data_IF_897423949574
#
_entry.id   IF_897423949574
#
_cell.length_a   1.000
_cell.length_b   1.000
_cell.length_c   1.000
_cell.angle_alpha   90.00
_cell.angle_beta   90.00
_cell.angle_gamma   90.00
#
_symmetry.space_group_name_H-M   'P 1'
#
loop_
_entity.id
_entity.type
_entity.pdbx_description
1 polymer ?
#
# COMPACT_ATOMS: atom_id res chain seq x y z
N UNK A 1 1.13 -6.60 -8.89
CA UNK A 1 2.04 -5.97 -8.23
C UNK A 1 2.63 -7.24 -7.87
N UNK A 2 4.02 -7.73 -8.27
CA UNK A 2 4.41 -8.93 -7.91
C UNK A 2 5.96 -9.00 -9.11
N UNK A 3 6.65 -7.67 -8.50
CA UNK A 3 8.13 -7.56 -9.75
C UNK A 3 8.98 -7.90 -8.59
N UNK A 4 8.48 -9.34 -8.18
CA UNK A 4 9.98 -9.77 -6.97
C UNK A 4 10.92 -10.54 -8.53
N UNK A 5 12.18 -9.65 -8.66
CA UNK A 5 13.39 -10.46 -9.20
C UNK A 5 13.60 -10.95 -8.10
N UNK A 6 15.20 -11.26 -9.27
CA UNK A 6 16.40 -12.42 -8.69
C UNK A 6 16.80 -11.68 -7.41
N UNK A 7 17.33 -10.71 -7.59
CA UNK A 7 18.01 -9.64 -6.62
C UNK A 7 17.09 -9.79 -5.11
N UNK A 8 15.59 -9.59 -5.07
CA UNK A 8 15.16 -9.05 -4.14
C UNK A 8 14.95 -10.80 -3.76
N UNK A 9 14.48 -11.91 -4.12
CA UNK A 9 14.52 -13.18 -3.61
C UNK A 9 15.83 -13.74 -3.05
N UNK A 10 16.94 -13.21 -3.70
CA UNK A 10 18.77 -13.18 -3.25
C UNK A 10 18.83 -12.61 -1.58
N UNK A 11 18.12 -11.35 -1.48
CA UNK A 11 17.80 -10.53 -0.49
C UNK A 11 17.31 -10.92 0.60
N UNK A 12 16.05 -11.40 0.59
CA UNK A 12 15.22 -12.20 1.40
C UNK A 12 15.66 -13.74 1.91
N UNK A 13 16.17 -13.93 0.69
CA UNK A 13 17.27 -15.54 1.51
C UNK A 13 18.27 -14.98 2.40
N UNK A 14 19.31 -14.06 1.66
CA UNK A 14 20.42 -13.64 3.05
C UNK A 14 19.48 -13.24 4.70
N UNK A 15 18.69 -12.49 4.21
CA UNK A 15 18.24 -11.87 5.78
C UNK A 15 17.83 -12.82 6.54
N UNK A 16 16.86 -13.88 5.91
CA UNK A 16 16.14 -15.33 6.06
C UNK A 16 17.50 -16.46 7.19
N UNK A 17 18.12 -16.08 6.16
CA UNK A 17 19.39 -17.32 6.44
C UNK A 17 20.24 -16.40 8.46
N UNK A 18 20.20 -15.24 8.32
CA UNK A 18 20.59 -14.22 9.33
C UNK A 18 19.65 -14.73 10.39
N UNK A 19 18.34 -14.79 10.41
CA UNK A 19 17.30 -14.72 11.19
C UNK A 19 16.68 -15.99 11.70
N UNK A 20 16.73 -17.01 10.93
CA UNK A 20 16.59 -18.20 10.98
C UNK A 20 18.02 -19.33 11.06
N UNK A 21 19.08 -18.49 10.93
CA UNK A 21 20.11 -19.29 10.64
C UNK A 21 20.08 -20.37 9.81
N UNK A 22 21.60 -20.96 8.72
CA UNK A 22 22.28 -21.34 7.38
C UNK A 22 21.89 -22.60 7.61
N UNK A 23 21.89 -23.21 9.26
CA UNK A 23 21.56 -24.42 9.28
C UNK A 23 20.33 -24.96 9.46
N UNK A 24 19.35 -24.27 9.84
CA UNK A 24 17.93 -24.75 9.96
C UNK A 24 17.06 -24.55 9.01
N UNK A 25 17.38 -23.34 8.11
CA UNK A 25 16.30 -23.02 7.20
C UNK A 25 17.06 -24.36 5.79
N UNK A 26 17.24 -25.16 5.68
CA UNK A 26 17.39 -26.06 4.56
C UNK A 26 16.25 -27.31 5.31
N UNK A 27 16.75 -27.34 6.51
CA UNK A 27 15.10 -28.15 7.59
C UNK A 27 13.78 -27.65 7.11
N UNK A 28 13.67 -26.54 7.10
CA UNK A 28 12.30 -25.79 6.72
C UNK A 28 12.06 -26.16 5.38
N UNK A 29 13.19 -26.06 4.87
CA UNK A 29 12.81 -25.74 3.47
C UNK A 29 12.04 -27.10 2.91
N UNK A 30 13.07 -27.91 3.24
CA UNK A 30 12.79 -29.60 2.89
C UNK A 30 11.81 -29.87 3.48
N UNK A 31 10.93 -29.48 4.38
CA UNK A 31 9.75 -29.58 5.38
C UNK A 31 8.44 -29.29 4.74
N UNK A 32 8.63 -28.33 3.72
CA UNK A 32 7.91 -27.01 3.55
C UNK A 32 7.45 -27.83 2.18
N UNK A 33 8.82 -28.19 1.07
CA UNK A 33 8.69 -28.85 -0.04
C UNK A 33 8.41 -30.21 0.11
N UNK A 34 8.31 -30.76 0.97
CA UNK A 34 7.57 -32.26 1.34
C UNK A 34 5.74 -32.20 1.29
N UNK A 35 5.91 -30.62 2.04
CA UNK A 35 3.95 -30.45 1.78
C UNK A 35 4.09 -30.02 0.17
N UNK A 36 4.34 -29.08 0.20
CA UNK A 36 4.19 -28.59 -1.51
C UNK A 36 4.25 -29.83 -2.19
N UNK A 37 4.78 -30.62 -2.43
CA UNK A 37 4.57 -31.68 -3.15
C UNK A 37 3.72 -32.79 -2.86
N UNK A 38 2.94 -32.72 -1.73
CA UNK A 38 1.84 -33.74 -1.43
C UNK A 38 0.74 -32.71 -2.29
N UNK A 39 0.98 -31.24 -1.97
CA UNK A 39 -0.23 -31.10 -2.43
C UNK A 39 -0.10 -30.71 -4.09
N UNK A 40 0.88 -30.54 -4.31
CA UNK A 40 1.05 -30.95 -5.78
C UNK A 40 0.52 -32.10 -6.63
N UNK A 41 0.84 -32.90 -6.22
CA UNK A 41 0.30 -34.28 -6.50
C UNK A 41 -1.03 -34.34 -5.99
N UNK A 42 -2.04 -34.25 -5.54
CA UNK A 42 -3.13 -33.98 -5.23
C UNK A 42 -4.10 -32.93 -6.09
N UNK A 43 -3.47 -31.77 -6.89
CA UNK A 43 -4.48 -31.42 -7.62
C UNK A 43 -3.97 -31.54 -8.93
N UNK A 44 -3.10 -32.56 -8.97
CA UNK A 44 -2.35 -33.27 -10.38
C UNK A 44 -3.58 -34.44 -10.56
N UNK A 45 -3.55 -35.12 -9.31
CA UNK A 45 -4.74 -36.23 -9.23
C UNK A 45 -6.09 -35.78 -9.46
N UNK A 46 -6.49 -34.45 -8.69
CA UNK A 46 -7.89 -34.11 -9.02
C UNK A 46 -8.18 -33.42 -10.62
N UNK A 47 -6.60 -33.02 -11.05
CA UNK A 47 -7.20 -32.65 -12.66
C UNK A 47 -6.76 -33.59 -13.56
N UNK A 48 -6.20 -34.48 -13.34
CA UNK A 48 -6.55 -35.32 -13.93
C UNK A 48 -7.87 -36.40 -14.30
N UNK A 49 -8.61 -36.32 -12.85
CA UNK A 49 -10.00 -36.92 -12.33
C UNK A 49 -11.39 -35.93 -13.01
N UNK A 50 -11.27 -34.67 -12.79
CA UNK A 50 -11.89 -33.61 -13.63
C UNK A 50 -11.45 -33.96 -15.24
N UNK A 51 -10.21 -34.27 -15.90
CA UNK A 51 -10.29 -33.87 -17.32
C UNK A 51 -10.60 -35.44 -17.63
N UNK A 52 -11.28 -36.38 -17.12
CA UNK A 52 -11.48 -37.56 -17.67
C UNK A 52 -13.03 -37.60 -17.61
N UNK A 53 -13.34 -36.87 -16.29
CA UNK A 53 -14.80 -36.86 -16.29
C UNK A 53 -15.95 -35.55 -16.54
N UNK A 54 -15.10 -34.45 -16.83
CA UNK A 54 -15.88 -33.06 -17.30
C UNK A 54 -14.90 -32.63 -18.09
N UNK A 55 -15.88 -32.26 -19.04
CA UNK A 55 -15.16 -31.37 -20.24
C UNK A 55 -14.38 -30.58 -19.77
N UNK A 56 -12.69 -30.97 -19.92
CA UNK A 56 -11.81 -29.29 -19.59
C UNK A 56 -12.81 -28.00 -19.97
N UNK A 57 -13.40 -28.09 -21.38
CA UNK A 57 -13.98 -26.59 -21.58
C UNK A 57 -14.87 -25.67 -20.65
N UNK A 58 -15.57 -26.97 -19.59
CA UNK A 58 -16.68 -26.04 -18.90
C UNK A 58 -15.90 -25.36 -17.70
N UNK A 59 -14.99 -25.99 -17.27
CA UNK A 59 -14.47 -25.32 -15.76
C UNK A 59 -13.12 -24.23 -16.39
N UNK A 60 -12.45 -24.34 -17.46
CA UNK A 60 -11.75 -23.42 -17.49
C UNK A 60 -12.77 -22.14 -18.49
N UNK A 61 -14.20 -22.47 -19.03
CA UNK A 61 -14.75 -21.32 -18.79
C UNK A 61 -15.00 -20.62 -17.82
N UNK A 62 -15.68 -21.36 -16.80
CA UNK A 62 -15.76 -20.74 -15.77
C UNK A 62 -14.74 -19.64 -15.06
N UNK A 63 -13.81 -20.56 -15.02
CA UNK A 63 -12.11 -20.18 -14.18
C UNK A 63 -11.74 -18.47 -15.40
N UNK A 64 -12.11 -18.12 -16.48
CA UNK A 64 -11.84 -17.75 -17.44
C UNK A 64 -12.93 -16.49 -16.99
N UNK A 65 -14.28 -17.10 -17.17
CA UNK A 65 -15.31 -16.07 -16.70
C UNK A 65 -15.28 -15.40 -15.23
N UNK A 66 -14.90 -16.27 -14.07
CA UNK A 66 -14.22 -15.18 -12.86
C UNK A 66 -12.77 -14.42 -12.90
N UNK A 67 -11.80 -14.67 -13.28
CA UNK A 67 -10.57 -14.35 -14.05
C UNK A 67 -10.52 -12.85 -14.88
N UNK A 68 -11.79 -12.65 -15.48
CA UNK A 68 -11.92 -12.20 -17.16
C UNK A 68 -12.83 -10.72 -16.68
N UNK A 69 -13.83 -11.16 -16.01
CA UNK A 69 -15.26 -10.22 -16.36
C UNK A 69 -16.15 -9.81 -15.31
N UNK A 70 -16.22 -10.36 -14.07
CA UNK A 70 -17.16 -10.07 -13.06
C UNK A 70 -16.71 -9.36 -11.91
N UNK A 71 -16.02 -9.69 -11.02
CA UNK A 71 -15.24 -9.25 -9.75
C UNK A 71 -14.57 -8.10 -10.17
N UNK A 72 -13.66 -7.72 -11.39
CA UNK A 72 -12.46 -7.06 -11.26
C UNK A 72 -13.09 -5.79 -12.32
N UNK A 73 -14.08 -5.99 -13.09
CA UNK A 73 -14.64 -4.75 -13.89
C UNK A 73 -15.67 -3.75 -12.99
N UNK A 74 -16.38 -4.19 -11.67
CA UNK A 74 -17.49 -3.83 -10.67
C UNK A 74 -16.44 -3.44 -9.69
N UNK A 75 -15.49 -3.82 -9.22
CA UNK A 75 -14.44 -2.57 -8.60
C UNK A 75 -13.65 -1.72 -9.38
N UNK A 76 -13.34 -2.06 -10.48
CA UNK A 76 -12.65 -1.29 -10.96
C UNK A 76 -13.65 0.46 -11.22
N UNK A 77 -15.20 -0.23 -11.79
CA UNK A 77 -15.93 1.12 -11.94
C UNK A 77 -16.54 1.65 -10.80
N UNK A 78 -16.68 0.97 -9.50
CA UNK A 78 -16.88 1.36 -8.04
C UNK A 78 -15.43 2.28 -7.84
N UNK A 79 -14.20 1.75 -8.17
CA UNK A 79 -13.32 2.15 -7.41
C UNK A 79 -13.04 3.51 -8.25
N UNK A 80 -13.66 3.98 -9.42
CA UNK A 80 -13.00 5.04 -10.64
C UNK A 80 -14.36 6.28 -9.94
N UNK A 81 -15.47 5.76 -9.95
CA UNK A 81 -16.50 6.79 -9.04
C UNK A 81 -15.86 7.46 -7.86
N UNK A 82 -16.04 6.61 -6.99
CA UNK A 82 -15.23 6.95 -6.16
C UNK A 82 -13.81 8.42 -5.59
N UNK A 83 -12.94 7.72 -6.72
CA UNK A 83 -12.42 8.51 -7.08
C UNK A 83 -12.25 9.71 -7.69
N UNK A 84 -13.35 9.60 -8.30
CA UNK A 84 -13.72 11.26 -8.97
C UNK A 84 -14.29 11.77 -8.35
N UNK A 85 -15.25 11.57 -6.91
CA UNK A 85 -16.16 12.78 -6.05
C UNK A 85 -14.71 12.75 -4.94
N UNK A 86 -13.79 11.88 -4.69
CA UNK A 86 -12.29 12.34 -3.84
C UNK A 86 -11.72 13.14 -4.61
N UNK A 87 -11.44 13.21 -5.83
CA UNK A 87 -10.49 14.44 -6.85
C UNK A 87 -11.72 15.91 -6.68
N UNK A 88 -12.83 15.81 -6.53
CA UNK A 88 -13.40 16.47 -7.14
C UNK A 88 -13.56 17.61 -5.51
N UNK A 89 -13.75 16.70 -4.08
CA UNK A 89 -13.40 17.01 -3.05
C UNK A 89 -12.47 17.34 -2.51
N UNK A 90 -11.41 16.87 -3.30
CA UNK A 90 -10.00 17.13 -3.11
C UNK A 90 -9.07 18.84 -4.17
N UNK A 91 -9.71 18.51 -4.84
CA UNK A 91 -9.62 20.15 -5.70
C UNK A 91 -10.60 21.37 -4.81
N UNK A 92 -11.67 21.23 -4.72
CA UNK A 92 -12.26 22.15 -3.81
C UNK A 92 -11.63 22.29 -2.58
N UNK A 93 -10.89 21.23 -1.73
CA UNK A 93 -10.57 21.53 -0.60
C UNK A 93 -8.99 22.24 -0.82
N UNK A 94 -8.31 21.87 -1.55
CA UNK A 94 -6.72 22.34 -2.30
C UNK A 94 -7.05 23.96 -3.03
N UNK A 95 -8.27 23.87 -3.92
CA UNK A 95 -8.55 25.56 -3.91
C UNK A 95 -9.02 26.21 -3.01
N UNK A 96 -10.05 26.02 -2.04
CA UNK A 96 -10.49 26.46 -0.76
C UNK A 96 -9.56 26.74 0.07
N UNK A 97 -8.28 25.96 0.40
CA UNK A 97 -6.82 26.20 1.21
C UNK A 97 -6.39 26.85 1.00
N UNK A 98 -5.90 26.93 -0.57
CA UNK A 98 -5.17 27.90 -1.34
C UNK A 98 -5.68 28.93 -1.34
N UNK A 99 -6.56 29.60 -1.58
CA UNK A 99 -7.72 30.93 -1.18
C UNK A 99 -7.86 31.43 0.15
N UNK A 100 -7.34 30.58 1.17
CA UNK A 100 -7.63 30.68 2.50
C UNK A 100 -5.70 31.19 2.77
N UNK A 101 -4.95 30.32 2.02
CA UNK A 101 -3.66 30.45 2.31
C UNK A 101 -3.15 32.00 2.03
N UNK A 102 -3.69 32.15 0.44
CA UNK A 102 -3.26 33.63 -0.59
C UNK A 102 -4.15 34.80 0.25
N UNK A 103 -5.28 34.59 0.87
CA UNK A 103 -5.92 35.65 1.85
C UNK A 103 -5.13 35.83 3.21
N UNK A 104 -4.65 35.15 3.81
CA UNK A 104 -3.44 35.50 4.61
C UNK A 104 -2.24 36.10 4.74
N UNK A 105 -1.58 35.36 3.67
CA UNK A 105 -0.22 36.34 3.01
C UNK A 105 -0.47 37.69 2.84
N UNK A 106 -2.05 37.91 2.00
CA UNK A 106 -1.79 39.30 1.86
C UNK A 106 -2.40 40.40 3.12
N UNK A 107 -2.50 40.16 3.95
CA UNK A 107 -3.03 40.70 5.34
C UNK A 107 -1.74 41.33 5.84
N UNK A 108 -0.49 40.77 5.76
CA UNK A 108 0.75 40.80 6.86
C UNK A 108 1.72 41.57 5.67
N UNK A 109 1.66 42.33 4.73
CA UNK A 109 2.46 43.28 3.72
C UNK A 109 1.87 44.56 3.83
N UNK A 110 2.68 45.43 4.97
CA UNK A 110 2.72 46.88 4.70
C UNK A 110 1.38 47.64 5.74
N UNK A 111 1.84 47.86 6.83
CA UNK A 111 2.27 49.25 7.41
C UNK A 111 3.06 49.51 8.30
N UNK A 112 4.09 50.16 7.79
CA UNK A 112 5.25 50.24 8.41
C UNK A 112 4.63 52.10 8.92
N UNK A 113 5.25 52.34 10.48
CA UNK A 113 5.67 53.82 11.07
C UNK A 113 5.55 53.28 12.81
N UNK A 114 6.98 53.68 13.10
CA UNK A 114 6.93 54.48 14.38
C UNK A 114 6.76 54.08 15.34
N UNK A 115 7.67 53.84 16.33
CA UNK A 115 7.91 54.41 17.97
C UNK A 115 8.63 53.89 18.45
N UNK A 116 9.65 55.11 18.50
CA UNK A 116 10.97 55.04 19.72
C UNK A 116 10.32 54.72 20.76
N UNK A 117 11.41 54.00 21.93
CA UNK A 117 12.04 54.47 23.24
C UNK A 117 11.80 53.03 23.71
N UNK A 118 13.01 52.34 24.83
CA UNK A 118 13.43 51.79 25.52
C UNK A 118 13.36 53.45 26.48
N UNK A 119 13.63 53.29 28.06
CA UNK A 119 13.67 51.96 28.85
C UNK A 119 12.26 52.64 29.90
N UNK A 120 12.10 51.66 31.10
CA UNK A 120 11.66 51.97 32.40
C UNK A 120 11.42 50.42 33.33
N UNK A 121 12.77 50.32 34.30
CA UNK A 121 11.90 49.65 35.78
C UNK A 121 10.99 49.12 36.16
N UNK A 122 10.68 47.92 36.09
CA UNK A 122 10.32 47.59 37.46
C UNK A 122 11.29 46.20 38.53
N UNK A 123 11.75 46.33 39.14
CA UNK A 123 12.77 45.60 40.24
C UNK A 123 11.21 44.43 40.77
N UNK A 124 11.64 43.49 41.01
CA UNK A 124 11.67 42.53 42.16
C UNK A 124 12.24 41.65 42.16
N UNK A 125 13.38 41.26 42.75
CA UNK A 125 13.51 39.88 43.73
C UNK A 125 12.78 39.42 44.33
N UNK A 126 13.33 37.79 44.02
CA UNK A 126 12.62 37.54 46.00
C UNK A 126 14.34 36.16 45.84
N UNK A 127 15.04 36.82 47.25
CA UNK A 127 15.93 35.41 48.00
C UNK A 127 15.60 34.28 47.47
N UNK A 128 17.21 33.86 47.32
CA UNK A 128 18.28 32.75 47.76
C UNK A 128 19.08 33.10 47.92
#
# INVERSE_FOLDING_TARGET
MFDIGFWELAIIGVVTLIVVGPERMPGLARTAGKWFGRISRFISSVKSDIDRELKADEMKKAMEKHTQGTGLHEIIEETKADMADIKQSTDEMVTATNEAALEAENSTGDDTSDYDLNPSLNKDEPRT
#
